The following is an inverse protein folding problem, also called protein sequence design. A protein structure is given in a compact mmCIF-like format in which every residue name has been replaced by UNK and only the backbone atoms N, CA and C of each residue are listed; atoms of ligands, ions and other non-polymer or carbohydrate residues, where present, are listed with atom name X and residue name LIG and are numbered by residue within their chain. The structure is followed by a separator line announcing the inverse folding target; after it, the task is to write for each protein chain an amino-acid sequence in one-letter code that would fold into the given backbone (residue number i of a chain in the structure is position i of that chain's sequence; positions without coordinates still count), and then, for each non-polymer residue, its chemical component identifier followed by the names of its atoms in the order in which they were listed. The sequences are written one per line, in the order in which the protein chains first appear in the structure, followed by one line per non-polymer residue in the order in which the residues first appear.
data_IF_096124926852
#
_entry.id   IF_096124926852
#
_cell.length_a   1.000
_cell.length_b   1.000
_cell.length_c   1.000
_cell.angle_alpha   90.00
_cell.angle_beta   90.00
_cell.angle_gamma   90.00
#
_symmetry.space_group_name_H-M   'P 1'
#
loop_
_entity.id
_entity.type
_entity.pdbx_description
1 polymer ?
#
# COMPACT_ATOMS: atom_id res chain seq x y z
N UNK A 1 0.48 -0.64 19.47
CA UNK A 1 1.35 -1.45 19.43
C UNK A 1 2.68 -0.61 19.82
N UNK A 2 3.22 -0.58 20.59
CA UNK A 2 4.39 0.31 21.23
C UNK A 2 5.58 -0.50 22.33
N UNK A 3 6.74 -0.81 21.77
CA UNK A 3 8.32 -1.50 22.40
C UNK A 3 8.10 -0.05 23.56
N UNK A 4 8.86 -0.10 25.01
CA UNK A 4 9.22 0.43 25.90
C UNK A 4 10.53 -0.42 26.22
N UNK A 5 11.52 0.51 26.25
CA UNK A 5 13.00 0.75 26.41
C UNK A 5 13.73 0.94 27.21
N UNK A 6 14.51 0.81 28.18
CA UNK A 6 15.58 1.85 29.10
C UNK A 6 16.27 2.67 28.15
N UNK A 7 16.39 3.99 28.19
CA UNK A 7 17.39 4.95 27.46
C UNK A 7 18.54 4.14 26.77
N UNK A 8 19.03 3.99 28.17
CA UNK A 8 20.60 3.67 28.60
C UNK A 8 20.62 2.42 27.94
N UNK A 9 19.36 0.92 28.37
CA UNK A 9 19.51 -0.26 27.01
C UNK A 9 19.56 0.10 26.01
N UNK A 10 18.65 1.09 24.87
CA UNK A 10 18.82 1.55 23.78
C UNK A 10 20.17 1.87 23.29
N UNK A 11 20.50 3.19 24.52
CA UNK A 11 22.18 3.65 24.07
C UNK A 11 23.13 2.09 23.98
N UNK A 12 22.80 1.36 24.51
CA UNK A 12 23.82 0.04 24.73
C UNK A 12 23.48 -0.85 23.67
N UNK A 13 22.48 -0.73 23.05
CA UNK A 13 22.41 -1.41 21.10
C UNK A 13 23.15 -0.54 20.39
N UNK A 14 23.65 -2.44 19.44
CA UNK A 14 24.76 -1.92 18.52
C UNK A 14 23.68 -0.96 17.42
N UNK A 15 24.17 -0.91 15.98
CA UNK A 15 24.11 0.54 15.36
C UNK A 15 22.63 -0.52 14.64
N UNK A 16 23.09 -1.63 14.33
CA UNK A 16 22.13 -2.83 13.73
C UNK A 16 20.40 -3.03 14.54
N UNK A 17 20.62 -3.11 15.56
CA UNK A 17 19.52 -3.57 16.05
C UNK A 17 18.87 -2.24 16.57
N UNK A 18 19.73 -1.06 16.50
CA UNK A 18 19.04 0.43 17.17
C UNK A 18 18.46 0.81 15.53
N UNK A 19 19.23 0.59 14.22
CA UNK A 19 18.19 0.89 12.99
C UNK A 19 17.30 -0.49 12.89
N UNK A 20 17.19 -1.19 13.02
CA UNK A 20 15.34 -2.15 13.49
C UNK A 20 14.82 -1.89 13.81
N UNK A 21 14.98 -1.14 15.50
CA UNK A 21 14.00 -0.58 15.71
C UNK A 21 13.55 0.98 15.54
N UNK A 22 14.38 1.63 14.56
CA UNK A 22 13.79 2.70 14.03
C UNK A 22 13.38 2.40 12.68
N UNK A 23 13.89 1.61 12.13
CA UNK A 23 12.97 1.45 10.85
C UNK A 23 11.76 0.40 11.16
N UNK A 24 11.46 -0.14 12.18
CA UNK A 24 9.94 -0.47 12.93
C UNK A 24 9.18 0.44 13.81
N UNK A 25 9.74 2.00 13.72
CA UNK A 25 9.48 2.82 14.06
C UNK A 25 8.22 3.82 13.01
N UNK A 26 9.83 3.39 11.89
CA UNK A 26 9.37 4.12 10.64
C UNK A 26 7.99 3.45 9.80
N UNK A 27 7.66 2.33 10.00
CA UNK A 27 6.53 1.72 9.75
C UNK A 27 4.75 1.86 10.33
N UNK A 28 5.58 2.69 11.21
CA UNK A 28 4.25 3.48 11.69
C UNK A 28 4.28 2.64 13.51
N UNK A 29 5.41 2.00 13.76
CA UNK A 29 5.78 1.79 15.17
C UNK A 29 5.81 3.20 16.39
N UNK A 30 5.46 2.42 17.38
CA UNK A 30 5.71 3.66 18.57
C UNK A 30 6.74 3.07 19.68
N UNK A 31 7.89 3.62 19.61
CA UNK A 31 8.67 3.43 21.01
C UNK A 31 9.04 4.33 21.69
N UNK A 32 9.11 3.89 23.27
CA UNK A 32 9.48 4.84 24.56
C UNK A 32 10.66 4.33 24.88
N UNK A 33 11.10 5.77 25.43
CA UNK A 33 12.33 5.73 25.44
C UNK A 33 12.12 5.87 27.41
N UNK A 34 12.55 5.40 28.49
CA UNK A 34 12.54 5.23 29.96
C UNK A 34 13.96 6.16 30.06
N UNK A 35 14.06 7.17 30.08
CA UNK A 35 14.80 7.69 31.19
C UNK A 35 15.02 7.51 32.39
N UNK A 36 16.23 7.02 32.92
CA UNK A 36 16.64 7.01 34.64
C UNK A 36 16.59 8.25 35.46
N UNK A 37 16.67 8.92 34.78
CA UNK A 37 17.10 10.56 35.22
C UNK A 37 15.71 11.28 34.93
N UNK A 38 14.96 12.18 35.62
CA UNK A 38 13.68 13.12 35.09
C UNK A 38 14.36 13.94 34.33
N UNK A 39 13.70 14.43 33.23
CA UNK A 39 14.42 15.59 32.11
C UNK A 39 13.06 16.20 31.30
N UNK A 40 13.65 16.72 29.82
CA UNK A 40 12.63 16.87 29.57
C UNK A 40 11.95 15.97 28.55
N UNK A 41 10.50 16.03 28.25
CA UNK A 41 10.00 14.75 27.43
C UNK A 41 10.02 15.42 25.58
N UNK A 42 10.94 14.08 25.04
CA UNK A 42 10.84 14.74 23.86
C UNK A 42 10.35 13.57 22.70
N UNK A 43 9.81 13.73 21.60
CA UNK A 43 8.95 13.51 20.86
C UNK A 43 9.88 13.60 19.78
N UNK A 44 10.02 12.69 18.67
CA UNK A 44 10.86 12.17 17.29
C UNK A 44 10.00 11.58 16.47
N UNK A 45 9.49 12.49 15.27
CA UNK A 45 8.80 11.86 14.33
C UNK A 45 9.78 11.30 13.21
N UNK A 46 9.53 9.36 13.32
CA UNK A 46 10.03 8.67 12.76
C UNK A 46 9.11 8.45 11.45
N UNK A 47 9.37 8.28 10.20
CA UNK A 47 8.29 7.71 9.40
C UNK A 47 6.88 8.06 9.44
N UNK A 48 6.36 7.35 9.65
CA UNK A 48 4.70 6.89 9.67
C UNK A 48 4.23 6.68 11.43
N UNK A 49 5.38 6.84 11.88
CA UNK A 49 5.20 6.58 13.95
C UNK A 49 6.14 7.52 14.24
N UNK A 50 6.94 7.06 15.47
CA UNK A 50 7.67 8.06 16.35
C UNK A 50 8.37 7.62 17.87
N UNK A 51 9.51 8.31 17.95
CA UNK A 51 10.22 7.55 19.46
C UNK A 51 9.67 8.61 20.61
N UNK A 52 9.71 8.22 21.74
CA UNK A 52 9.27 9.19 22.63
C UNK A 52 9.87 8.84 24.15
N UNK A 53 10.97 10.09 23.81
CA UNK A 53 11.94 9.65 25.13
C UNK A 53 11.02 10.19 26.65
N UNK A 54 10.96 9.57 27.65
CA UNK A 54 9.43 9.94 29.03
C UNK A 54 10.51 10.56 29.19
N UNK A 55 10.37 12.02 29.89
CA UNK A 55 10.57 13.20 31.00
C UNK A 55 10.89 12.67 32.35
N UNK A 56 10.44 11.43 32.30
CA UNK A 56 9.74 10.59 34.08
C UNK A 56 10.45 9.36 34.15
N UNK A 57 11.39 9.06 34.81
CA UNK A 57 11.32 7.61 35.09
C UNK A 57 9.78 6.68 35.78
N UNK A 58 9.82 5.50 34.71
CA UNK A 58 8.46 4.72 34.78
C UNK A 58 8.99 4.02 36.10
N UNK A 59 8.46 4.35 37.28
CA UNK A 59 8.64 2.90 38.40
C UNK A 59 7.91 1.91 37.99
N UNK A 60 8.24 1.11 39.15
CA UNK A 60 7.58 -0.79 39.17
C UNK A 60 6.49 -1.08 38.54
N UNK A 61 5.36 -0.29 38.40
CA UNK A 61 4.18 -0.51 38.11
C UNK A 61 3.97 0.41 36.55
N UNK A 62 3.20 0.24 35.63
CA UNK A 62 2.97 1.15 34.57
C UNK A 62 1.73 1.92 35.65
N UNK A 63 1.77 2.39 36.38
CA UNK A 63 0.24 3.83 36.66
C UNK A 63 -0.22 4.11 35.80
N UNK A 64 -1.87 4.07 36.27
CA UNK A 64 -2.88 4.49 35.75
C UNK A 64 -2.41 5.95 34.96
N UNK A 65 -1.46 6.51 35.06
CA UNK A 65 -1.31 8.01 35.08
C UNK A 65 -0.55 7.88 33.38
N UNK A 66 0.51 6.58 33.26
CA UNK A 66 1.57 5.83 32.30
C UNK A 66 0.50 5.58 31.09
N UNK A 67 -0.78 4.34 31.54
CA UNK A 67 -1.36 4.10 30.46
C UNK A 67 -2.02 5.00 29.43
N UNK A 68 -2.42 5.84 29.80
CA UNK A 68 -3.21 7.14 28.45
C UNK A 68 -1.79 7.62 27.99
N UNK A 69 -0.85 8.29 28.88
CA UNK A 69 0.11 8.89 27.84
C UNK A 69 1.43 7.79 26.81
N UNK A 70 1.38 6.49 27.38
CA UNK A 70 2.00 5.28 26.26
C UNK A 70 1.06 4.94 25.35
N UNK A 71 -0.22 5.48 25.49
CA UNK A 71 -1.44 5.08 24.30
C UNK A 71 -0.89 3.40 23.96
N UNK A 72 -0.78 2.53 24.40
CA UNK A 72 -0.66 1.34 24.49
C UNK A 72 -1.36 0.79 23.64
N UNK A 73 -2.35 1.11 23.90
CA UNK A 73 -4.22 0.46 23.12
C UNK A 73 -4.85 1.19 22.41
N UNK A 74 -4.17 2.58 21.50
CA UNK A 74 -4.55 2.94 21.03
C UNK A 74 -3.88 2.55 19.70
N UNK A 75 -5.09 2.43 18.64
CA UNK A 75 -4.43 2.05 17.78
C UNK A 75 -2.92 2.69 16.73
N UNK A 76 -1.83 1.62 16.04
CA UNK A 76 -0.72 2.44 15.96
C UNK A 76 -0.98 2.01 14.30
N UNK A 77 -0.37 2.94 13.55
CA UNK A 77 -0.30 3.07 11.98
C UNK A 77 0.29 1.54 11.86
N UNK A 78 1.11 1.42 12.43
CA UNK A 78 1.81 -0.67 12.84
C UNK A 78 0.85 -1.61 12.87
N UNK A 79 -0.13 -1.43 13.40
CA UNK A 79 -0.45 -2.42 13.72
C UNK A 79 -2.45 -2.11 13.71
N UNK A 80 -2.61 -1.95 12.26
CA UNK A 80 -4.12 -1.00 12.16
C UNK A 80 -4.93 -2.67 12.87
N UNK A 81 -6.35 -1.65 13.16
CA UNK A 81 -6.95 -2.74 13.68
C UNK A 81 -8.17 -2.91 12.33
N UNK A 82 -8.84 -4.50 12.82
CA UNK A 82 -10.00 -4.80 12.01
C UNK A 82 -10.30 -4.28 10.97
N UNK A 83 -11.29 -3.06 11.58
CA UNK A 83 -11.91 -2.33 11.36
C UNK A 83 -11.59 -0.80 9.90
N UNK A 84 -10.10 -0.96 10.36
CA UNK A 84 -9.57 0.14 9.20
C UNK A 84 -8.54 -0.81 8.62
N UNK A 85 -8.83 -2.12 8.07
CA UNK A 85 -8.70 -2.67 6.89
C UNK A 85 -9.88 -3.11 6.13
N UNK A 86 -10.77 -2.38 6.03
CA UNK A 86 -11.96 -2.95 5.24
C UNK A 86 -11.81 -1.84 3.98
N UNK A 87 -11.94 -1.93 2.80
CA UNK A 87 -11.71 -1.31 1.43
C UNK A 87 -13.49 -1.05 1.11
N UNK A 88 -14.37 -0.96 2.13
CA UNK A 88 -16.06 -0.45 1.63
C UNK A 88 -15.60 1.08 2.02
N UNK A 89 -16.38 1.37 0.58
CA UNK A 89 -16.64 2.97 0.66
C UNK A 89 -15.03 3.92 0.23
N UNK A 90 -14.12 3.16 -0.13
CA UNK A 90 -12.85 3.62 -0.08
C UNK A 90 -12.84 3.62 -1.86
N UNK A 91 -11.78 4.71 -2.70
CA UNK A 91 -12.20 4.69 -3.62
C UNK A 91 -11.43 3.32 -4.38
N UNK A 92 -10.53 3.04 -4.12
CA UNK A 92 -9.88 1.27 -4.28
C UNK A 92 -10.63 0.37 -4.57
N UNK A 93 -11.73 0.24 -3.87
CA UNK A 93 -13.21 -0.54 -3.40
C UNK A 93 -13.98 -0.22 -4.28
N UNK A 94 -14.57 0.73 -4.87
CA UNK A 94 -14.90 1.29 -5.54
C UNK A 94 -14.64 0.76 -7.44
N UNK A 95 -13.24 0.96 -7.16
CA UNK A 95 -12.97 0.39 -8.33
C UNK A 95 -13.30 -0.92 -8.92
N UNK A 96 -13.21 -2.14 -7.69
CA UNK A 96 -13.45 -3.08 -7.77
C UNK A 96 -15.40 -3.52 -7.51
N UNK A 97 -16.10 -3.17 -7.45
CA UNK A 97 -17.31 -3.30 -7.19
C UNK A 97 -18.18 -3.13 -8.72
N UNK A 98 -17.71 -4.24 -9.01
CA UNK A 98 -18.45 -4.96 -10.57
C UNK A 98 -19.35 -4.36 -11.19
N UNK A 99 -18.67 -3.90 -12.00
CA UNK A 99 -19.76 -4.32 -13.52
C UNK A 99 -20.49 -5.51 -13.21
N UNK A 100 -21.84 -5.67 -12.48
CA UNK A 100 -22.42 -7.16 -13.11
C UNK A 100 -22.41 -7.93 -14.54
N UNK A 101 -21.51 -8.28 -14.68
CA UNK A 101 -21.11 -8.99 -16.22
C UNK A 101 -22.72 -9.22 -16.51
N UNK A 102 -23.54 -9.04 -17.67
CA UNK A 102 -25.15 -8.89 -17.79
C UNK A 102 -25.45 -10.65 -18.25
N UNK A 103 -25.71 -11.17 -17.39
CA UNK A 103 -25.62 -12.94 -17.12
C UNK A 103 -26.91 -13.22 -18.19
N UNK A 104 -27.59 -12.39 -18.94
CA UNK A 104 -28.57 -12.70 -19.62
C UNK A 104 -28.35 -13.53 -20.90
N UNK A 105 -26.75 -13.16 -21.42
CA UNK A 105 -26.09 -14.53 -22.23
C UNK A 105 -25.88 -15.52 -22.24
N UNK A 106 -25.42 -16.03 -20.74
CA UNK A 106 -25.93 -17.43 -20.26
C UNK A 106 -27.30 -18.09 -20.69
N UNK A 107 -28.57 -17.13 -20.02
CA UNK A 107 -29.67 -17.34 -20.07
C UNK A 107 -30.08 -17.22 -21.92
N UNK A 108 -29.87 -16.88 -22.55
CA UNK A 108 -30.61 -16.80 -23.90
C UNK A 108 -29.68 -18.01 -24.80
N UNK A 109 -28.31 -18.31 -24.32
CA UNK A 109 -27.31 -19.35 -24.73
C UNK A 109 -27.86 -20.83 -24.02
N UNK A 110 -28.84 -20.52 -23.62
CA UNK A 110 -29.32 -22.10 -22.84
C UNK A 110 -30.51 -22.78 -23.50
N UNK A 111 -31.34 -21.45 -23.26
CA UNK A 111 -32.73 -21.46 -24.01
C UNK A 111 -32.38 -21.88 -25.74
N UNK A 112 -31.57 -21.48 -26.67
CA UNK A 112 -30.80 -21.57 -27.58
C UNK A 112 -30.71 -23.05 -27.64
N UNK A 113 -29.49 -23.55 -26.96
CA UNK A 113 -28.96 -24.50 -26.81
C UNK A 113 -30.08 -25.97 -26.67
N UNK A 114 -31.04 -25.36 -25.56
CA UNK A 114 -32.14 -26.44 -25.01
C UNK A 114 -33.15 -26.60 -26.35
N UNK A 115 -33.37 -25.42 -27.02
CA UNK A 115 -33.87 -25.66 -28.76
C UNK A 115 -33.55 -26.73 -29.86
N UNK A 116 -32.10 -26.59 -30.08
CA UNK A 116 -31.06 -27.19 -30.58
C UNK A 116 -31.46 -28.56 -30.52
N UNK A 117 -31.04 -29.01 -29.34
CA UNK A 117 -30.72 -30.14 -28.84
C UNK A 117 -31.86 -31.03 -28.51
N UNK A 118 -33.29 -30.22 -28.49
CA UNK A 118 -34.25 -30.69 -28.46
C UNK A 118 -34.92 -30.89 -29.82
N UNK A 119 -36.13 -29.69 -29.83
CA UNK A 119 -36.55 -29.79 -31.55
C UNK A 119 -36.05 -29.70 -31.91
N UNK A 120 -34.82 -29.41 -32.74
CA UNK A 120 -33.93 -28.54 -33.72
C UNK A 120 -33.73 -30.17 -34.44
N UNK A 121 -32.65 -30.81 -33.30
CA UNK A 121 -32.03 -32.40 -33.39
C UNK A 121 -33.20 -33.19 -34.21
N UNK A 122 -34.43 -33.23 -33.56
CA UNK A 122 -35.11 -34.30 -33.91
C UNK A 122 -36.34 -33.94 -34.85
N UNK A 123 -36.19 -33.31 -35.01
CA UNK A 123 -37.30 -32.55 -36.77
C UNK A 123 -36.37 -32.60 -37.84
N UNK A 124 -35.14 -31.82 -37.58
CA UNK A 124 -34.25 -31.57 -38.50
C UNK A 124 -33.13 -32.23 -38.66
N UNK A 125 -32.18 -33.43 -37.64
CA UNK A 125 -30.95 -33.49 -37.95
C UNK A 125 -31.42 -35.04 -37.80
N UNK A 126 -31.98 -35.33 -36.87
CA UNK A 126 -32.56 -37.16 -36.67
C UNK A 126 -34.09 -37.45 -37.13
N UNK A 127 -35.04 -36.88 -38.03
CA UNK A 127 -36.19 -36.96 -38.47
C UNK A 127 -36.52 -38.39 -38.23
N UNK A 128 -37.86 -39.01 -38.33
CA UNK A 128 -38.40 -40.15 -37.79
C UNK A 128 -37.53 -41.59 -38.62
N UNK A 129 -37.22 -41.16 -39.83
CA UNK A 129 -37.09 -42.25 -40.95
C UNK A 129 -35.20 -42.53 -40.38
N UNK A 130 -34.77 -41.33 -39.55
CA UNK A 130 -32.91 -41.72 -39.59
C UNK A 130 -32.53 -41.11 -38.16
N UNK A 131 -33.89 -42.17 -36.92
CA UNK A 131 -33.53 -41.33 -35.61
C UNK A 131 -32.11 -42.33 -35.16
N UNK A 132 -31.60 -43.27 -35.67
CA UNK A 132 -29.85 -43.82 -35.83
C UNK A 132 -28.93 -42.24 -35.74
N UNK A 133 -29.67 -41.23 -36.05
CA UNK A 133 -28.26 -40.25 -36.40
C UNK A 133 -28.24 -39.24 -34.85
N UNK A 134 -29.28 -39.91 -33.80
CA UNK A 134 -29.42 -38.94 -32.50
C UNK A 134 -27.96 -39.47 -31.81
N UNK A 135 -28.03 -41.05 -32.33
CA UNK A 135 -26.54 -41.32 -31.87
C UNK A 135 -25.37 -40.61 -31.46
N UNK A 136 -24.72 -39.87 -32.69
CA UNK A 136 -24.34 -39.25 -32.71
C UNK A 136 -24.34 -37.39 -32.85
N UNK A 137 -25.39 -37.23 -33.18
CA UNK A 137 -26.03 -36.10 -33.17
C UNK A 137 -25.53 -35.05 -32.02
N UNK A 138 -27.26 -35.90 -31.06
CA UNK A 138 -26.33 -35.85 -29.40
C UNK A 138 -25.30 -35.63 -28.73
N UNK A 139 -24.58 -36.40 -29.06
CA UNK A 139 -23.03 -36.23 -28.06
C UNK A 139 -22.07 -34.97 -28.91
N UNK A 140 -22.31 -34.79 -30.30
CA UNK A 140 -21.71 -33.70 -31.14
C UNK A 140 -22.43 -32.54 -30.60
N UNK A 141 -23.58 -31.83 -31.02
CA UNK A 141 -23.90 -31.29 -30.50
C UNK A 141 -23.65 -30.83 -28.79
N UNK A 142 -23.49 -31.49 -27.79
CA UNK A 142 -23.19 -31.53 -26.42
C UNK A 142 -21.58 -31.52 -26.46
N UNK A 143 -20.84 -31.78 -27.28
CA UNK A 143 -19.30 -31.56 -27.40
C UNK A 143 -19.67 -29.83 -27.57
N UNK A 144 -20.03 -29.76 -28.98
CA UNK A 144 -19.71 -28.26 -29.45
C UNK A 144 -20.60 -27.19 -29.14
N UNK A 145 -21.47 -27.73 -28.14
CA UNK A 145 -21.87 -26.43 -27.02
C UNK A 145 -21.31 -26.96 -25.95
N UNK A 146 -20.22 -27.35 -25.24
CA UNK A 146 -19.40 -27.26 -24.35
C UNK A 146 -18.16 -26.51 -25.06
N UNK A 147 -18.33 -26.79 -26.30
CA UNK A 147 -16.69 -25.98 -26.46
C UNK A 147 -17.24 -24.39 -26.69
N UNK A 148 -17.80 -24.09 -27.14
CA UNK A 148 -18.85 -22.57 -27.29
C UNK A 148 -18.72 -22.28 -26.03
N UNK A 149 -19.36 -22.69 -24.60
CA UNK A 149 -19.42 -22.25 -23.49
C UNK A 149 -17.65 -22.05 -22.92
N UNK A 150 -17.41 -22.96 -23.32
CA UNK A 150 -16.00 -22.90 -22.48
C UNK A 150 -14.91 -21.50 -23.10
N UNK A 151 -15.30 -21.34 -24.52
CA UNK A 151 -14.77 -20.34 -25.14
C UNK A 151 -15.16 -18.90 -25.01
N UNK A 152 -16.42 -19.13 -24.84
CA UNK A 152 -17.36 -17.71 -24.19
C UNK A 152 -16.91 -17.40 -22.68
N UNK A 153 -16.57 -18.48 -22.02
CA UNK A 153 -16.44 -18.30 -20.45
C UNK A 153 -14.86 -17.80 -20.01
N UNK A 154 -13.94 -18.35 -21.59
CA UNK A 154 -12.68 -18.23 -21.68
C UNK A 154 -12.20 -16.29 -22.08
N UNK A 155 -12.85 -15.82 -23.37
CA UNK A 155 -12.85 -14.78 -23.72
C UNK A 155 -13.54 -13.87 -22.41
N UNK A 156 -14.58 -13.80 -21.51
CA UNK A 156 -15.16 -13.00 -20.95
C UNK A 156 -14.56 -12.69 -20.13
N UNK A 157 -13.98 -13.52 -19.23
CA UNK A 157 -13.65 -13.52 -17.86
C UNK A 157 -11.98 -13.01 -18.10
N UNK A 158 -11.42 -13.48 -19.51
CA UNK A 158 -9.95 -12.87 -19.95
C UNK A 158 -8.99 -13.85 -18.99
N UNK A 159 -7.76 -13.72 -18.92
CA UNK A 159 -6.51 -14.09 -19.12
C UNK A 159 -5.56 -13.19 -18.69
N UNK A 160 -5.43 -13.37 -16.76
CA UNK A 160 -4.45 -12.37 -16.14
C UNK A 160 -5.59 -11.74 -15.22
N UNK A 161 -5.40 -10.37 -15.26
CA UNK A 161 -6.04 -9.78 -14.65
C UNK A 161 -5.71 -7.85 -14.61
N UNK A 162 -6.67 -7.42 -14.02
CA UNK A 162 -6.45 -5.40 -13.94
C UNK A 162 -6.87 -5.37 -12.31
N UNK A 163 -6.29 -3.80 -12.39
CA UNK A 163 -6.34 -3.27 -10.83
C UNK A 163 -5.96 -2.28 -10.52
N UNK A 164 -6.04 -1.40 -9.73
CA UNK A 164 -5.20 -0.67 -9.09
C UNK A 164 -4.26 -0.34 -7.82
N UNK A 165 -3.71 -0.05 -7.54
CA UNK A 165 -2.79 0.18 -6.24
C UNK A 165 -2.59 1.63 -6.44
N UNK A 166 -1.74 1.82 -4.86
CA UNK A 166 -1.91 3.10 -4.04
C UNK A 166 -0.33 2.89 -3.36
N UNK A 167 0.45 3.62 -3.15
CA UNK A 167 1.59 3.57 -2.47
C UNK A 167 2.43 4.91 -1.86
N UNK A 168 2.36 4.54 -0.53
CA UNK A 168 2.82 5.51 0.02
C UNK A 168 4.63 5.62 0.94
N UNK A 169 5.44 6.17 0.04
CA UNK A 169 7.00 5.81 0.64
C UNK A 169 7.41 7.42 1.40
N UNK A 170 8.24 6.78 2.25
CA UNK A 170 8.41 7.69 3.61
C UNK A 170 10.21 7.64 3.62
N UNK A 171 10.32 8.26 3.39
CA UNK A 171 11.96 8.66 3.43
C UNK A 171 13.04 9.06 4.91
N UNK A 172 13.37 7.72 5.08
CA UNK A 172 13.61 7.83 6.87
C UNK A 172 15.26 8.37 6.77
N UNK A 173 15.75 9.70 7.30
CA UNK A 173 16.81 10.17 6.42
C UNK A 173 17.82 9.77 8.14
N UNK A 174 19.15 9.67 7.41
CA UNK A 174 20.20 9.00 8.31
C UNK A 174 19.86 7.35 8.22
N UNK A 175 19.05 6.89 7.98
CA UNK A 175 18.76 5.61 7.74
C UNK A 175 19.17 4.62 6.44
N UNK A 176 19.31 5.85 4.99
CA UNK A 176 19.43 5.02 3.70
C UNK A 176 18.11 4.01 3.64
N UNK A 177 16.91 4.25 4.22
CA UNK A 177 15.89 3.50 3.95
C UNK A 177 14.43 4.07 3.69
N UNK A 178 13.48 3.57 3.35
CA UNK A 178 12.11 4.19 2.92
C UNK A 178 11.48 3.22 3.52
N UNK A 179 10.42 3.42 4.54
CA UNK A 179 9.10 2.79 5.31
C UNK A 179 8.37 3.01 3.25
N UNK A 180 7.71 1.62 3.49
CA UNK A 180 6.52 1.40 1.89
C UNK A 180 5.37 1.17 2.53
N UNK A 181 4.56 1.71 2.05
CA UNK A 181 3.07 1.44 2.52
C UNK A 181 2.06 1.26 1.13
N UNK A 182 1.72 -0.33 1.04
CA UNK A 182 1.22 -0.33 -0.61
C UNK A 182 -0.21 -0.89 -0.06
N UNK A 183 -1.27 -0.37 -0.64
CA UNK A 183 -2.15 -0.84 -0.90
C UNK A 183 -2.82 -1.56 -2.63
N UNK A 184 -3.05 -3.08 -2.72
CA UNK A 184 -3.91 -3.18 -4.06
C UNK A 184 -4.63 -4.09 -4.44
N UNK A 185 -5.35 -3.70 -5.44
CA UNK A 185 -6.71 -4.23 -5.33
C UNK A 185 -7.60 -4.49 -6.68
N UNK A 186 -8.00 -5.43 -6.86
CA UNK A 186 -8.09 -5.65 -8.94
C UNK A 186 -8.88 -6.86 -8.69
N UNK A 187 -9.12 -7.28 -10.39
CA UNK A 187 -10.33 -8.44 -10.31
C UNK A 187 -9.05 -8.94 -11.27
N UNK A 188 -9.09 -10.59 -10.94
CA UNK A 188 -8.50 -11.71 -11.70
C UNK A 188 -9.23 -12.28 -12.84
N UNK A 189 -9.11 -12.63 -14.15
CA UNK A 189 -9.61 -13.94 -14.83
C UNK A 189 -8.79 -14.77 -14.62
N UNK A 190 -8.60 -15.80 -15.49
CA UNK A 190 -8.09 -16.96 -15.74
C UNK A 190 -6.46 -16.94 -15.18
N UNK A 191 -5.62 -17.41 -14.36
CA UNK A 191 -4.68 -17.31 -13.78
C UNK A 191 -3.60 -18.72 -14.28
N UNK A 192 -2.68 -18.79 -15.23
CA UNK A 192 -1.95 -19.24 -15.20
C UNK A 192 -0.30 -19.71 -14.93
N UNK A 193 -0.32 -18.61 -13.99
CA UNK A 193 0.49 -19.11 -12.59
C UNK A 193 0.13 -17.63 -11.74
N UNK A 194 0.33 -18.49 -10.71
CA UNK A 194 0.28 -17.77 -9.03
C UNK A 194 0.92 -17.59 -8.48
N UNK A 195 2.40 -17.71 -8.95
CA UNK A 195 3.80 -17.70 -8.07
C UNK A 195 4.53 -16.47 -8.54
N UNK A 196 4.82 -15.42 -7.95
CA UNK A 196 5.96 -14.40 -7.95
C UNK A 196 6.92 -14.24 -6.58
N UNK A 197 7.92 -13.12 -7.10
CA UNK A 197 8.61 -12.39 -6.88
C UNK A 197 8.44 -12.09 -5.76
N UNK A 198 8.63 -11.85 -4.05
CA UNK A 198 8.28 -10.82 -3.47
C UNK A 198 9.41 -10.74 -2.19
N UNK A 199 10.06 -10.27 -1.64
CA UNK A 199 10.78 -10.40 -0.67
C UNK A 199 10.77 -10.39 0.36
N UNK A 200 11.42 -11.22 1.02
CA UNK A 200 10.91 -12.17 2.97
C UNK A 200 10.84 -11.34 3.84
N UNK A 201 11.65 -9.20 3.58
CA UNK A 201 11.09 -8.54 4.40
C UNK A 201 9.97 -7.44 3.64
N UNK A 202 9.33 -8.31 2.86
CA UNK A 202 7.45 -7.40 2.56
C UNK A 202 6.62 -7.96 3.16
N UNK A 203 5.94 -6.97 4.28
CA UNK A 203 4.63 -7.56 5.03
C UNK A 203 3.51 -8.01 3.86
N UNK A 204 2.67 -9.12 3.71
CA UNK A 204 2.14 -9.28 2.47
C UNK A 204 0.60 -9.51 2.94
N UNK A 205 -0.26 -9.21 3.46
CA UNK A 205 -1.61 -9.38 4.40
C UNK A 205 -2.81 -8.88 3.09
N UNK A 206 -4.32 -9.54 3.43
CA UNK A 206 -5.37 -9.74 2.48
C UNK A 206 -5.87 -8.41 3.64
N UNK A 207 -7.10 -7.47 2.51
CA UNK A 207 -7.57 -6.95 2.45
C UNK A 207 -8.98 -7.09 2.66
N UNK A 208 -9.85 -6.70 3.56
CA UNK A 208 -11.15 -7.30 3.35
C UNK A 208 -12.11 -6.24 2.36
N UNK A 209 -12.21 -7.22 1.27
CA UNK A 209 -13.25 -6.06 0.25
C UNK A 209 -14.90 -6.03 0.34
N UNK A 210 -15.63 -7.35 1.30
CA UNK A 210 -16.73 -7.08 1.96
C UNK A 210 -16.73 -7.37 3.42
N UNK A 211 -17.91 -6.72 3.71
CA UNK A 211 -17.80 -6.73 5.57
C UNK A 211 -18.77 -8.66 5.99
N UNK A 212 -19.01 -9.34 4.98
CA UNK A 212 -19.04 -10.60 5.45
C UNK A 212 -17.86 -11.09 5.16
N UNK A 213 -17.32 -11.02 6.76
CA UNK A 213 -16.31 -11.84 7.06
C UNK A 213 -17.06 -13.10 7.91
N UNK A 214 -16.73 -14.34 7.35
CA UNK A 214 -17.22 -15.42 8.56
C UNK A 214 -16.44 -15.08 9.63
N UNK A 215 -17.18 -15.27 11.13
CA UNK A 215 -16.78 -14.78 11.99
C UNK A 215 -15.03 -15.71 12.35
N UNK A 216 -14.48 -14.58 13.52
CA UNK A 216 -13.11 -15.06 13.63
C UNK A 216 -13.18 -16.57 13.72
N UNK A 217 -12.01 -17.69 12.89
CA UNK A 217 -12.04 -18.81 12.64
C UNK A 217 -12.68 -19.31 11.69
N UNK A 218 -13.16 -18.56 10.62
CA UNK A 218 -13.06 -18.97 9.42
C UNK A 218 -12.16 -18.20 8.34
N UNK A 219 -10.91 -18.51 8.51
CA UNK A 219 -9.75 -17.94 7.33
C UNK A 219 -10.06 -19.59 6.28
N UNK A 220 -10.89 -19.15 5.62
CA UNK A 220 -11.74 -20.53 4.46
C UNK A 220 -10.64 -20.62 3.91
N UNK A 221 -10.29 -22.22 4.33
CA UNK A 221 -8.34 -22.38 4.22
C UNK A 221 -7.96 -21.87 2.32
N UNK A 222 -7.71 -20.47 2.66
CA UNK A 222 -6.41 -20.03 1.58
C UNK A 222 -5.21 -20.94 1.97
N UNK A 223 -4.76 -21.76 0.63
CA UNK A 223 -3.45 -21.96 0.93
C UNK A 223 -2.57 -21.21 0.08
N UNK A 224 -2.21 -20.18 0.99
CA UNK A 224 -0.91 -19.65 0.59
C UNK A 224 0.36 -20.09 0.57
N UNK A 225 1.22 -19.36 -0.02
CA UNK A 225 2.55 -19.96 0.23
C UNK A 225 3.55 -18.74 0.47
N UNK A 226 4.38 -18.55 1.05
CA UNK A 226 5.85 -17.64 1.30
C UNK A 226 6.91 -18.76 1.44
N UNK A 227 8.07 -18.49 0.60
CA UNK A 227 9.15 -19.53 0.70
C UNK A 227 10.11 -18.65 -0.15
N UNK A 228 11.32 -18.60 0.14
CA UNK A 228 12.63 -18.03 -0.33
C UNK A 228 12.42 -16.66 -1.67
N UNK A 229 12.36 -15.30 -0.93
CA UNK A 229 11.46 -14.23 -1.56
C UNK A 229 10.33 -14.70 -3.16
N UNK A 230 9.74 -15.43 -2.53
CA UNK A 230 8.43 -16.11 -3.15
C UNK A 230 7.28 -15.60 -2.56
N UNK A 231 6.12 -15.89 -3.33
CA UNK A 231 4.39 -15.76 -3.08
C UNK A 231 3.66 -16.44 -3.84
N UNK A 232 3.12 -17.35 -3.37
CA UNK A 232 2.57 -17.77 -4.43
C UNK A 232 0.97 -18.58 -3.49
N UNK A 233 0.05 -19.29 -4.45
CA UNK A 233 -1.39 -20.09 -3.93
C UNK A 233 -2.44 -18.59 -4.23
N UNK A 234 -3.01 -18.52 -3.36
CA UNK A 234 -4.10 -18.58 -2.95
C UNK A 234 -4.32 -16.31 -2.82
N UNK A 235 -3.14 -16.16 -2.63
CA UNK A 235 -2.56 -14.33 -2.90
C UNK A 235 -3.40 -13.66 -3.90
N UNK A 236 -3.07 -14.94 -4.82
CA UNK A 236 -3.52 -13.98 -6.37
C UNK A 236 -4.92 -15.97 -6.40
N UNK A 237 -6.17 -15.69 -6.72
CA UNK A 237 -7.24 -16.52 -7.12
C UNK A 237 -7.46 -16.38 -8.73
N UNK A 238 -8.11 -17.47 -9.44
CA UNK A 238 -8.44 -17.32 -10.86
C UNK A 238 -9.73 -16.25 -10.18
N UNK A 239 -10.25 -15.61 -11.26
CA UNK A 239 -11.68 -15.42 -11.09
C UNK A 239 -12.52 -14.86 -9.66
N UNK A 240 -11.30 -14.04 -8.94
CA UNK A 240 -11.57 -13.56 -7.88
C UNK A 240 -11.43 -11.91 -7.79
N UNK A 241 -12.10 -10.94 -7.08
CA UNK A 241 -12.08 -9.88 -6.49
C UNK A 241 -11.06 -10.07 -4.86
N UNK A 242 -9.75 -9.53 -5.29
CA UNK A 242 -9.37 -9.49 -4.05
C UNK A 242 -8.09 -8.40 -3.87
N UNK A 243 -7.90 -7.95 -2.68
CA UNK A 243 -7.32 -7.07 -2.55
C UNK A 243 -6.21 -7.37 -1.58
N UNK A 244 -4.95 -6.76 -1.03
CA UNK A 244 -3.60 -6.98 -0.60
C UNK A 244 -3.11 -5.86 0.16
N UNK A 245 -2.56 -5.49 1.43
CA UNK A 245 -1.57 -5.07 1.63
C UNK A 245 -0.11 -5.22 1.59
N UNK A 246 0.49 -4.74 1.55
CA UNK A 246 1.85 -4.55 1.53
C UNK A 246 2.70 -3.37 2.16
N UNK A 247 3.64 -3.93 3.17
CA UNK A 247 4.61 -3.39 3.93
C UNK A 247 5.82 -3.40 3.56
N UNK A 248 7.08 -2.46 3.50
CA UNK A 248 8.49 -3.02 4.09
C UNK A 248 9.15 -1.90 4.04
N UNK A 249 10.16 -1.95 4.16
CA UNK A 249 11.58 -1.09 4.59
C UNK A 249 12.43 -1.41 3.50
N UNK A 250 12.49 -0.41 2.56
CA UNK A 250 12.92 -0.44 1.74
C UNK A 250 14.60 0.17 1.52
N UNK A 251 15.86 -0.35 1.14
CA UNK A 251 17.11 0.39 1.45
C UNK A 251 16.84 1.77 -0.23
N UNK A 252 17.50 2.57 0.08
CA UNK A 252 17.35 3.73 -0.90
C UNK A 252 18.22 4.80 -0.69
N UNK A 253 18.88 5.47 -1.32
CA UNK A 253 19.85 6.75 -1.35
C UNK A 253 19.19 8.20 -1.48
N UNK A 254 17.84 8.06 -2.47
CA UNK A 254 17.14 8.74 -2.62
C UNK A 254 16.94 9.99 -1.70
N UNK A 255 16.73 11.01 -1.30
CA UNK A 255 16.47 12.34 -0.57
C UNK A 255 16.29 13.70 -0.97
N UNK A 256 15.49 14.36 -0.12
CA UNK A 256 15.35 15.64 -0.51
C UNK A 256 16.27 16.67 0.28
N UNK A 257 17.13 17.16 -0.26
CA UNK A 257 18.32 18.46 0.44
C UNK A 257 17.88 20.00 0.18
N UNK A 258 17.64 20.28 1.19
CA UNK A 258 17.90 21.89 1.42
C UNK A 258 19.52 22.74 0.33
N UNK A 259 19.13 22.92 -0.72
CA UNK A 259 20.19 23.12 -1.19
C UNK A 259 21.26 24.34 -0.99
N UNK A 260 19.83 25.43 -0.18
CA UNK A 260 20.02 26.63 -0.07
C UNK A 260 18.58 27.70 0.60
N UNK A 261 18.36 29.01 0.54
CA UNK A 261 17.71 29.94 0.80
C UNK A 261 17.91 30.89 -0.45
N UNK A 262 16.93 31.68 -1.35
CA UNK A 262 17.02 32.36 -1.97
C UNK A 262 16.69 33.85 -1.01
N UNK A 263 17.38 35.03 -1.86
CA UNK A 263 17.62 36.16 -0.98
C UNK A 263 16.33 36.36 -0.44
N UNK A 264 15.17 36.47 -0.73
CA UNK A 264 13.61 36.37 -0.45
C UNK A 264 13.59 35.36 0.90
N UNK A 265 13.82 34.39 1.17
CA UNK A 265 13.92 33.73 2.68
C UNK A 265 13.48 32.17 1.50
N UNK A 266 13.11 31.76 0.52
CA UNK A 266 12.71 30.90 -0.52
C UNK A 266 13.55 29.88 0.20
N UNK A 267 13.16 28.28 0.21
CA UNK A 267 14.09 27.11 0.22
C UNK A 267 14.61 27.16 -1.24
N UNK A 268 15.43 26.44 -1.47
CA UNK A 268 16.28 25.71 -2.39
C UNK A 268 16.11 24.67 -1.89
N UNK A 269 15.62 23.51 -2.74
CA UNK A 269 15.74 22.47 -2.67
C UNK A 269 15.90 21.87 -3.92
N UNK A 270 16.57 20.25 -3.53
CA UNK A 270 16.89 19.31 -4.69
C UNK A 270 17.02 17.54 -4.35
N UNK A 271 16.21 16.75 -5.44
CA UNK A 271 15.71 15.94 -4.94
C UNK A 271 16.90 14.63 -5.78
N UNK A 272 17.09 13.65 -5.05
CA UNK A 272 18.23 12.80 -5.93
C UNK A 272 17.19 11.64 -6.06
N UNK A 273 16.10 10.94 -5.81
CA UNK A 273 15.34 10.54 -6.18
C UNK A 273 15.04 10.00 -7.46
N UNK A 274 15.18 8.48 -7.63
CA UNK A 274 14.62 8.40 -9.37
C UNK A 274 13.59 8.56 -10.22
N UNK A 275 12.71 9.23 -9.73
CA UNK A 275 11.20 10.22 -10.16
C UNK A 275 11.25 11.76 -10.37
N UNK A 276 10.54 11.87 -10.71
CA UNK A 276 9.68 13.31 -10.80
C UNK A 276 8.60 13.79 -9.56
N UNK A 277 9.42 14.52 -8.74
CA UNK A 277 8.29 14.78 -8.07
C UNK A 277 7.06 16.14 -8.29
N UNK A 278 5.86 15.95 -8.09
CA UNK A 278 4.72 16.45 -8.59
C UNK A 278 4.39 16.78 -7.62
N UNK A 279 3.80 18.16 -7.87
CA UNK A 279 2.70 18.82 -6.22
C UNK A 279 3.75 18.88 -5.21
N UNK A 280 4.79 19.51 -5.15
CA UNK A 280 5.95 19.48 -3.96
C UNK A 280 5.19 20.19 -2.66
N UNK A 281 5.63 20.18 -1.87
CA UNK A 281 4.78 20.72 -0.25
C UNK A 281 5.95 20.99 0.42
N UNK A 282 6.18 21.48 1.30
CA UNK A 282 7.88 21.82 2.15
C UNK A 282 6.74 22.91 3.87
N UNK A 283 7.06 22.15 4.51
CA UNK A 283 6.88 23.73 5.40
C UNK A 283 8.59 23.38 6.60
N UNK A 284 8.76 24.80 6.32
CA UNK A 284 10.32 25.44 6.76
C UNK A 284 9.95 24.76 8.55
N UNK A 285 10.95 25.28 8.72
CA UNK A 285 10.99 25.62 10.14
C UNK A 285 10.86 26.52 11.23
N UNK A 286 9.65 27.48 10.38
CA UNK A 286 9.13 28.57 10.86
C UNK A 286 7.48 28.26 10.42
N UNK A 287 7.54 27.40 10.24
CA UNK A 287 6.24 26.61 9.77
C UNK A 287 5.37 27.32 8.48
N UNK A 288 6.29 27.96 7.85
CA UNK A 288 5.54 28.42 6.21
C UNK A 288 5.75 27.27 5.16
N UNK A 289 5.23 27.49 4.53
CA UNK A 289 5.13 26.79 3.31
C UNK A 289 4.92 27.17 2.29
N UNK A 290 5.70 26.57 1.78
CA UNK A 290 6.61 26.16 -0.11
C UNK A 290 5.97 25.38 -0.43
N UNK A 291 6.17 25.83 -2.17
CA UNK A 291 5.36 24.84 -3.35
C UNK A 291 6.28 24.76 -4.42
N UNK A 292 6.57 23.54 -4.95
CA UNK A 292 7.12 23.66 -5.91
C UNK A 292 6.00 22.93 -6.85
N UNK A 293 6.25 23.23 -8.61
CA UNK A 293 5.00 22.27 -9.25
C UNK A 293 5.76 20.87 -9.82
N UNK A 294 7.19 20.98 -9.80
CA UNK A 294 7.65 19.55 -10.31
C UNK A 294 9.52 20.19 -9.85
N UNK A 295 9.98 19.07 -9.15
CA UNK A 295 11.49 18.93 -9.02
C UNK A 295 11.88 17.58 -9.73
N UNK A 296 12.64 17.42 -11.06
CA UNK A 296 13.07 16.57 -11.37
C UNK A 296 14.43 16.46 -10.73
N UNK A 297 15.08 14.94 -10.72
CA UNK A 297 16.09 14.59 -9.88
C UNK A 297 16.83 15.36 -10.54
N UNK A 298 17.83 15.66 -9.33
CA UNK A 298 19.57 16.44 -9.94
C UNK A 298 19.32 17.81 -9.87
N UNK A 299 18.19 18.19 -9.82
CA UNK A 299 18.01 19.59 -10.33
C UNK A 299 17.42 20.45 -9.10
N UNK A 300 18.39 21.75 -8.59
CA UNK A 300 17.91 22.71 -7.57
C UNK A 300 16.45 23.46 -7.96
N UNK A 301 15.43 23.72 -7.64
CA UNK A 301 14.39 24.04 -7.41
C UNK A 301 14.12 25.59 -6.41
N UNK A 302 14.12 26.26 -6.46
CA UNK A 302 13.86 27.88 -5.75
C UNK A 302 12.29 27.06 -5.68
N UNK A 303 11.65 27.18 -4.30
CA UNK A 303 10.22 27.05 -4.02
C UNK A 303 9.64 28.15 -3.94
N UNK A 304 8.13 28.45 -3.96
CA UNK A 304 7.36 29.60 -4.17
C UNK A 304 6.55 29.69 -2.95
N UNK A 305 6.20 30.49 -2.34
CA UNK A 305 5.42 30.57 -1.62
C UNK A 305 4.05 30.13 -1.53
N UNK A 306 3.42 29.14 -0.91
CA UNK A 306 2.34 28.73 -0.77
C UNK A 306 1.37 29.82 0.02
N UNK A 307 0.29 29.76 -0.36
CA UNK A 307 -0.75 30.61 -0.66
C UNK A 307 -2.06 30.34 0.85
N UNK A 308 -1.90 29.01 0.68
CA UNK A 308 -2.69 28.48 1.80
C UNK A 308 -1.82 27.09 2.10
N UNK A 309 -2.04 26.70 3.43
CA UNK A 309 -1.35 25.34 4.13
C UNK A 309 -2.23 24.12 3.51
N UNK A 310 -1.96 24.14 1.98
CA UNK A 310 -2.50 22.91 1.05
C UNK A 310 -1.31 21.49 1.41
N UNK A 311 -2.11 21.15 2.10
CA UNK A 311 -1.80 19.40 2.18
C UNK A 311 -2.00 18.92 1.16
N UNK A 312 -0.96 18.45 0.57
CA UNK A 312 -1.03 17.83 -1.05
C UNK A 312 -2.32 17.12 -0.29
N UNK A 313 -3.64 17.68 -1.60
CA UNK A 313 -4.57 17.06 -1.72
C UNK A 313 -5.09 16.42 -0.99
N UNK A 314 -5.92 16.51 0.60
CA UNK A 314 -6.64 15.38 1.05
C UNK A 314 -7.19 14.12 0.39
N UNK A 315 -7.17 14.04 -1.01
CA UNK A 315 -7.81 13.09 -1.76
C UNK A 315 -6.46 12.18 -1.79
N UNK A 316 -6.76 11.33 -0.73
CA UNK A 316 -6.30 10.07 0.35
C UNK A 316 -5.78 9.37 -0.84
N UNK A 317 -4.40 9.11 -0.59
CA UNK A 317 -4.40 7.71 -1.38
C UNK A 317 -5.06 6.66 -1.66
N UNK A 318 -6.00 6.70 -2.28
CA UNK A 318 -7.27 5.71 -2.40
C UNK A 318 -7.30 4.38 -1.81
N UNK A 319 -7.63 4.39 -0.68
CA UNK A 319 -6.88 3.20 0.25
C UNK A 319 -7.89 2.82 1.38
N UNK A 320 -7.17 1.68 2.25
CA UNK A 320 -8.06 2.21 3.46
C UNK A 320 -8.21 2.77 4.61
N UNK A 321 -8.74 3.12 5.86
CA UNK A 321 -8.27 4.08 6.94
C UNK A 321 -6.96 3.98 7.28
N UNK A 322 -6.46 2.39 7.40
CA UNK A 322 -5.23 2.44 8.07
C UNK A 322 -4.20 2.93 6.89
N UNK A 323 -4.24 2.71 5.75
CA UNK A 323 -3.36 3.96 4.92
C UNK A 323 -3.49 5.00 4.47
N UNK A 324 -4.80 5.42 4.90
CA UNK A 324 -5.01 7.15 4.90
C UNK A 324 -4.53 7.36 7.06
N UNK A 325 -4.34 6.75 7.31
CA UNK A 325 -3.31 7.49 9.38
C UNK A 325 -2.27 7.47 8.81
N UNK A 326 -1.61 6.43 8.15
CA UNK A 326 0.07 6.23 7.91
C UNK A 326 0.22 7.57 7.19
N UNK A 327 -0.57 7.78 5.74
CA UNK A 327 -0.61 9.16 5.25
C UNK A 327 -0.27 10.24 6.19
N UNK A 328 -1.61 10.47 7.45
CA UNK A 328 -2.07 11.16 7.83
C UNK A 328 -0.98 11.99 8.78
N UNK A 329 -0.29 10.43 9.95
CA UNK A 329 1.23 10.36 10.42
C UNK A 329 2.05 10.67 9.50
N UNK A 330 2.74 10.54 8.52
CA UNK A 330 3.83 10.67 7.79
C UNK A 330 3.67 11.62 6.84
N UNK A 331 2.72 12.68 6.70
CA UNK A 331 2.56 14.06 6.07
C UNK A 331 2.15 14.99 6.68
N UNK A 332 1.93 15.17 8.11
CA UNK A 332 1.75 16.06 8.91
C UNK A 332 2.85 16.57 8.83
N UNK A 333 2.30 18.12 8.16
CA UNK A 333 3.56 18.78 7.94
C UNK A 333 3.81 20.17 8.80
N UNK A 334 4.81 19.59 9.91
CA UNK A 334 6.11 19.38 10.58
C UNK A 334 7.35 20.08 10.09
N UNK A 335 7.72 21.10 11.08
CA UNK A 335 9.09 21.56 10.50
C UNK A 335 10.11 20.78 9.87
N UNK A 336 10.84 21.48 8.06
CA UNK A 336 11.51 20.86 7.83
C UNK A 336 10.53 19.52 7.10
N UNK A 337 9.28 19.30 6.58
CA UNK A 337 8.50 17.71 6.41
C UNK A 337 8.37 18.51 5.04
N UNK A 338 8.18 17.17 4.05
CA UNK A 338 7.83 17.53 2.77
C UNK A 338 6.72 16.63 2.19
N UNK A 339 6.05 16.58 1.09
CA UNK A 339 5.27 15.87 0.44
C UNK A 339 4.97 16.15 -0.98
N UNK A 340 5.14 15.25 -1.50
CA UNK A 340 4.63 14.56 -3.16
C UNK A 340 3.82 14.14 -3.82
N UNK A 341 3.68 14.32 -5.12
CA UNK A 341 3.42 12.75 -5.74
C UNK A 341 4.49 12.24 -6.63
N UNK A 342 4.87 10.91 -7.03
CA UNK A 342 5.78 10.41 -7.89
C UNK A 342 5.59 9.73 -8.66
N UNK A 343 6.36 8.83 -9.36
CA UNK A 343 6.19 7.50 -10.51
C UNK A 343 7.27 6.74 -9.88
N UNK A 344 6.98 5.36 -10.69
CA UNK A 344 7.84 4.34 -10.26
C UNK A 344 9.04 4.42 -9.91
N UNK A 345 9.90 3.60 -9.19
CA UNK A 345 11.40 3.82 -8.39
C UNK A 345 11.25 2.82 -8.25
N UNK A 346 12.67 1.91 -7.81
CA UNK A 346 13.12 1.01 -7.61
C UNK A 346 12.70 0.09 -5.90
N UNK A 347 11.96 1.30 -5.42
CA UNK A 347 11.56 1.42 -3.89
C UNK A 347 10.20 0.97 -3.77
N UNK A 348 9.42 1.78 -4.79
CA UNK A 348 8.05 1.51 -4.97
C UNK A 348 7.39 1.81 -6.29
N UNK A 349 6.09 1.21 -6.91
CA UNK A 349 5.25 0.46 -5.86
C UNK A 349 6.07 -1.50 -5.79
N UNK A 350 6.13 -1.86 -4.78
CA UNK A 350 6.58 -3.51 -4.44
C UNK A 350 5.59 -4.33 -5.70
N UNK A 351 6.46 -4.72 -6.40
CA UNK A 351 5.62 -5.48 -7.92
C UNK A 351 5.29 -7.15 -6.98
N UNK A 352 4.30 -7.17 -7.90
CA UNK A 352 3.45 -8.39 -7.31
C UNK A 352 3.42 -9.75 -8.67
N UNK A 353 1.76 -9.85 -8.87
CA UNK A 353 1.83 -11.24 -9.92
C UNK A 353 1.84 -10.17 -11.44
N UNK A 354 2.71 -10.87 -12.05
CA UNK A 354 3.01 -10.17 -13.60
C UNK A 354 2.06 -10.30 -14.57
N UNK A 355 1.23 -11.11 -14.22
CA UNK A 355 -0.17 -11.30 -15.11
C UNK A 355 -1.66 -10.19 -14.45
N UNK A 356 -1.09 -9.43 -13.31
CA UNK A 356 -2.04 -7.99 -13.04
C UNK A 356 -1.27 -7.05 -14.04
N UNK A 357 -2.28 -6.36 -14.28
CA UNK A 357 -2.03 -5.18 -15.17
C UNK A 357 -3.21 -3.96 -14.66
N UNK A 358 -2.15 -3.08 -13.71
CA UNK A 358 -2.11 -1.88 -13.02
C UNK A 358 -2.98 -0.94 -13.82
N UNK A 359 -3.73 -0.57 -14.15
CA UNK A 359 -4.37 0.69 -14.81
C UNK A 359 -4.37 1.86 -14.00
N UNK A 360 -3.90 2.16 -12.34
CA UNK A 360 -4.21 3.23 -11.98
C UNK A 360 -2.53 2.66 -10.97
N UNK A 361 -1.67 3.70 -10.68
CA UNK A 361 -1.00 3.26 -9.64
C UNK A 361 -0.94 4.85 -9.43
N UNK A 362 -0.89 5.22 -8.23
CA UNK A 362 -0.29 6.75 -7.25
C UNK A 362 0.46 6.25 -6.54
N UNK A 363 1.14 7.39 -6.28
CA UNK A 363 2.68 6.85 -4.89
C UNK A 363 2.61 8.42 -5.25
N UNK A 364 2.84 8.17 -3.24
CA UNK A 364 3.51 9.59 -2.65
C UNK A 364 4.65 9.20 -2.27
N UNK A 365 5.22 10.53 -2.12
CA UNK A 365 7.22 10.26 -1.41
C UNK A 365 6.12 11.76 -0.10
N UNK A 366 6.99 11.05 0.96
CA UNK A 366 7.53 12.37 2.29
C UNK A 366 8.62 11.87 2.88
N UNK A 367 9.23 13.15 3.90
CA UNK A 367 10.23 12.75 4.21
C UNK A 367 10.72 14.04 4.96
N UNK A 368 11.97 14.19 5.80
CA UNK A 368 12.23 15.71 6.08
C UNK A 368 12.97 16.08 4.90
N UNK A 369 13.26 17.28 4.80
CA UNK A 369 14.17 17.54 3.85
C UNK A 369 15.65 17.76 4.53
N UNK A 370 16.61 17.64 4.26
CA UNK A 370 17.65 17.24 5.20
C UNK A 370 18.86 18.48 4.66
N UNK A 371 19.40 18.80 5.27
CA UNK A 371 20.38 19.62 5.18
C UNK A 371 21.77 19.26 4.46
N UNK A 372 22.38 19.76 3.66
CA UNK A 372 23.73 19.53 2.81
C UNK A 372 24.58 18.71 4.13
N UNK A 373 24.97 17.71 3.66
CA UNK A 373 26.20 17.36 4.30
C UNK A 373 27.44 17.91 5.03
N UNK A 374 27.77 19.26 3.38
CA UNK A 374 28.73 20.19 3.96
C UNK A 374 28.10 21.53 4.40
N UNK A 375 27.09 21.64 5.07
CA UNK A 375 26.88 22.94 5.61
C UNK A 375 27.16 22.88 7.08
N UNK A 376 28.61 23.89 7.40
CA UNK A 376 28.81 24.54 8.76
C UNK A 376 28.04 24.16 9.78
N UNK A 377 28.37 23.34 10.96
CA UNK A 377 27.49 23.48 11.81
C UNK A 377 27.70 24.52 12.43
N UNK A 378 26.19 25.37 12.84
CA UNK A 378 25.85 26.80 13.16
C UNK A 378 26.01 26.70 14.49
N UNK A 379 27.63 27.00 14.75
CA UNK A 379 27.98 27.20 16.55
C UNK A 379 27.24 27.91 17.43
N UNK A 380 26.28 26.77 18.00
CA UNK A 380 25.55 27.12 19.29
C UNK A 380 26.44 28.44 19.94
N UNK A 381 25.87 29.44 19.88
CA UNK A 381 26.47 30.51 20.90
C UNK A 381 25.00 30.53 21.24
N UNK A 382 24.91 30.82 22.92
CA UNK A 382 25.37 31.48 23.93
C UNK A 382 25.34 30.46 24.96
#
# INVERSE_FOLDING_TARGET
AGVILAADDYAALDAARRGALRGWAGLGGQLFLVSANPGEERVERVGAGRVVTLGAPVGGAIGPALSPALNLYSETVALPDRESLFLKNTILGETIKVEDGDSSWIAIFLVLFAAVIGPVNLFVFAPASRRHRLFWTTPALALLGGAVLSAAIFFQDGVGGGGSRTALVVLLPGQNQAAVFQEQSGRTGFLTRRVFALDDDVLLAPLAVELEVPRAGMFTAANVTRDAGRAGGDWFRSRAVQSQLLRRLAPTRGRVELAGTAPDGAPIVESSLATVLREFMLCDAAGKFWQGKEIAPGRRVTLEAAKTAVSLDRAPLAGTAALASAYAAATSLVAGRWAAYGGDTDVAPVPTLKSMRWTETRIAYTGIAELPANAPAKGGGR
#
